data_IF_328883022183
#
_entry.id   IF_328883022183
#
_cell.length_a   1.000
_cell.length_b   1.000
_cell.length_c   1.000
_cell.angle_alpha   90.00
_cell.angle_beta   90.00
_cell.angle_gamma   90.00
#
_symmetry.space_group_name_H-M   'P 1'
#
loop_
_entity.id
_entity.type
_entity.pdbx_description
1 polymer ?
#
# COMPACT_ATOMS: atom_id res chain seq x y z
N UNK A 1 -0.75 -10.69 1.29
CA UNK A 1 0.09 -9.97 0.36
C UNK A 1 -0.50 -9.57 0.02
N UNK A 2 0.29 -7.98 -0.76
CA UNK A 2 -0.07 -6.30 -1.51
C UNK A 2 -0.73 -7.13 -2.67
N UNK A 3 -0.59 -7.91 -3.47
CA UNK A 3 -1.22 -7.94 -4.83
C UNK A 3 -3.24 -8.45 -4.36
N UNK A 4 -3.29 -8.65 -3.12
CA UNK A 4 -5.00 -9.08 -3.00
C UNK A 4 -5.24 -7.58 -3.09
N UNK A 5 -4.40 -7.06 -1.99
CA UNK A 5 -5.35 -5.97 -1.56
C UNK A 5 -5.58 -4.75 -3.21
N UNK A 6 -3.93 -4.73 -4.09
CA UNK A 6 -4.65 -4.23 -5.65
C UNK A 6 -5.66 -4.47 -6.07
N UNK A 7 -5.53 -6.13 -5.96
CA UNK A 7 -7.07 -7.12 -6.63
C UNK A 7 -8.42 -6.39 -6.54
N UNK A 8 -8.52 -6.83 -5.06
CA UNK A 8 -9.61 -6.69 -4.61
C UNK A 8 -9.99 -5.10 -4.62
N UNK A 9 -9.16 -4.18 -4.59
CA UNK A 9 -9.62 -2.48 -4.84
C UNK A 9 -9.92 -2.14 -6.14
N UNK A 10 -9.46 -2.93 -7.29
CA UNK A 10 -9.45 -2.87 -8.75
C UNK A 10 -11.29 -3.36 -9.11
N UNK A 11 -11.44 -4.67 -8.29
CA UNK A 11 -12.62 -5.73 -8.43
C UNK A 11 -13.86 -4.68 -7.45
N UNK A 12 -13.79 -4.15 -6.73
CA UNK A 12 -14.99 -3.09 -5.52
C UNK A 12 -14.83 -1.90 -6.46
N UNK A 13 -14.25 -1.25 -7.48
CA UNK A 13 -14.55 -0.23 -7.90
C UNK A 13 -14.20 -0.09 -9.44
N UNK A 14 -15.00 -1.64 -9.85
CA UNK A 14 -15.11 -1.70 -11.47
C UNK A 14 -14.10 -0.73 -12.19
N UNK A 15 -12.53 -0.89 -11.92
CA UNK A 15 -11.33 -0.72 -12.58
C UNK A 15 -10.95 -1.56 -12.87
N UNK A 16 -11.17 -1.50 -14.85
CA UNK A 16 -10.77 -2.27 -15.89
C UNK A 16 -9.26 -2.16 -16.12
N UNK A 17 -7.94 -3.57 -16.16
CA UNK A 17 -7.20 -3.45 -15.94
C UNK A 17 -6.28 -2.88 -17.00
N UNK A 18 -6.87 -2.18 -18.37
CA UNK A 18 -6.83 -1.39 -19.21
C UNK A 18 -6.14 0.40 -18.62
N UNK A 19 -7.39 0.10 -17.68
CA UNK A 19 -7.06 1.52 -17.27
C UNK A 19 -5.79 1.85 -16.03
N UNK A 20 -6.05 0.63 -15.29
CA UNK A 20 -4.94 0.94 -14.52
C UNK A 20 -3.50 0.90 -15.01
N UNK A 21 -3.11 -0.51 -15.91
CA UNK A 21 -1.98 -0.43 -16.29
C UNK A 21 -1.49 0.91 -17.24
N UNK A 22 -2.58 1.56 -17.73
CA UNK A 22 -2.12 3.16 -18.52
C UNK A 22 -1.84 3.93 -17.41
N UNK A 23 -2.12 3.70 -16.25
CA UNK A 23 -1.75 5.00 -15.40
C UNK A 23 -0.75 4.46 -15.00
N UNK A 24 -0.46 3.35 -14.43
CA UNK A 24 0.57 2.97 -13.99
C UNK A 24 1.90 3.10 -14.71
N UNK A 25 1.80 3.24 -16.02
CA UNK A 25 2.98 3.33 -16.80
C UNK A 25 2.83 5.21 -17.00
N UNK A 26 2.15 5.95 -16.53
CA UNK A 26 2.27 7.30 -16.45
C UNK A 26 3.08 7.43 -15.26
N UNK A 27 2.75 6.55 -14.15
CA UNK A 27 3.24 6.44 -12.86
C UNK A 27 5.03 6.21 -12.91
N UNK A 28 5.64 5.97 -13.60
CA UNK A 28 7.15 5.48 -13.84
C UNK A 28 6.93 3.74 -13.89
N UNK A 29 5.66 2.97 -13.77
CA UNK A 29 5.87 1.69 -14.30
C UNK A 29 6.18 1.44 -15.44
N UNK A 30 6.88 -0.18 -15.67
CA UNK A 30 7.84 -0.23 -16.82
C UNK A 30 7.24 -1.45 -16.88
N UNK A 31 6.73 -2.63 -16.52
CA UNK A 31 5.91 -3.98 -16.76
C UNK A 31 4.96 -4.00 -17.94
N UNK A 32 4.56 -4.97 -18.46
CA UNK A 32 3.47 -5.20 -19.89
C UNK A 32 1.93 -5.25 -18.66
N UNK A 33 1.19 -5.36 -19.46
CA UNK A 33 -0.31 -6.31 -19.22
C UNK A 33 -0.21 -7.43 -18.28
N UNK A 34 0.52 -8.38 -19.02
CA UNK A 34 0.43 -10.02 -19.03
C UNK A 34 1.44 -10.05 -17.42
N UNK A 35 1.88 -9.46 -17.38
CA UNK A 35 2.90 -9.30 -16.21
C UNK A 35 1.88 -8.50 -15.01
N UNK A 36 1.58 -7.66 -15.20
CA UNK A 36 1.01 -7.16 -14.02
C UNK A 36 -0.27 -8.30 -13.84
N UNK A 37 -0.93 -8.42 -14.73
CA UNK A 37 -2.08 -9.52 -14.48
C UNK A 37 -1.99 -10.49 -14.20
N UNK A 38 -0.73 -11.12 -14.30
CA UNK A 38 -0.20 -12.36 -13.64
C UNK A 38 0.37 -11.92 -11.90
N UNK A 39 0.75 -11.12 -12.04
CA UNK A 39 1.06 -10.24 -10.24
C UNK A 39 -0.18 -10.38 -10.03
N UNK A 40 -1.02 -9.61 -10.23
CA UNK A 40 -2.86 -9.50 -9.41
C UNK A 40 -3.47 -10.74 -9.05
N UNK A 41 -2.63 -11.93 -9.75
CA UNK A 41 -3.95 -13.46 -9.76
C UNK A 41 -2.70 -13.59 -8.81
N UNK A 42 -1.63 -13.78 -8.17
CA UNK A 42 -0.47 -14.10 -7.40
C UNK A 42 0.10 -15.52 -8.58
N UNK A 43 0.37 -15.13 -9.46
CA UNK A 43 0.98 -16.29 -10.53
C UNK A 43 2.69 -15.99 -10.57
N UNK A 44 2.68 -14.69 -10.58
CA UNK A 44 4.55 -14.30 -10.60
C UNK A 44 4.50 -12.79 -9.88
N UNK A 45 6.01 -12.95 -8.63
CA UNK A 45 6.48 -11.69 -8.58
C UNK A 45 6.42 -10.46 -9.16
N UNK A 46 6.00 -9.07 -8.48
CA UNK A 46 6.77 -8.40 -9.12
C UNK A 46 7.98 -7.25 -8.23
N UNK A 47 8.77 -6.39 -8.74
CA UNK A 47 10.18 -5.77 -7.87
C UNK A 47 8.84 -5.11 -6.63
N UNK A 48 10.12 -4.78 -5.78
CA UNK A 48 8.71 -3.99 -4.51
C UNK A 48 8.40 -2.43 -4.94
N UNK A 49 8.94 -1.51 -6.15
CA UNK A 49 9.36 -0.63 -6.44
C UNK A 49 8.11 -0.41 -7.49
N UNK A 50 7.61 -1.72 -8.54
CA UNK A 50 6.46 -1.64 -9.46
C UNK A 50 5.65 -2.11 -8.43
N UNK A 51 5.31 -3.14 -7.52
CA UNK A 51 4.22 -3.02 -6.73
C UNK A 51 3.71 -1.76 -6.35
N UNK A 52 4.56 -1.04 -5.53
CA UNK A 52 4.27 0.21 -4.62
C UNK A 52 3.67 0.81 -6.23
N UNK A 53 4.30 1.28 -6.74
CA UNK A 53 4.05 2.04 -8.20
C UNK A 53 2.53 1.76 -8.96
N UNK A 54 2.43 -0.05 -8.82
CA UNK A 54 0.71 -0.04 -9.10
C UNK A 54 0.11 -0.01 -8.27
N UNK A 55 0.33 -0.20 -6.52
CA UNK A 55 -0.85 0.45 -5.76
C UNK A 55 -0.80 2.15 -5.84
N UNK A 56 0.11 2.74 -6.26
CA UNK A 56 -0.09 4.22 -6.16
C UNK A 56 -0.64 4.44 -7.23
N UNK A 57 -0.75 3.69 -8.82
CA UNK A 57 -1.73 4.13 -9.67
C UNK A 57 -3.20 3.53 -9.39
N UNK A 58 -3.86 2.12 -8.78
CA UNK A 58 -4.86 2.11 -8.21
C UNK A 58 -5.42 2.93 -7.10
N UNK A 59 -4.43 3.39 -6.53
CA UNK A 59 -5.44 4.35 -5.32
C UNK A 59 -5.62 5.92 -5.89
N UNK A 60 -4.83 6.37 -6.59
CA UNK A 60 -4.98 7.95 -7.44
C UNK A 60 -6.63 7.30 -8.48
N UNK A 61 -6.66 6.17 -8.91
CA UNK A 61 -7.62 5.91 -10.04
C UNK A 61 -9.17 5.48 -8.96
N UNK A 62 -8.69 5.42 -7.66
CA UNK A 62 -10.08 5.00 -6.83
C UNK A 62 -10.38 6.71 -6.19
N UNK A 63 -9.17 7.50 -5.92
CA UNK A 63 -9.17 8.78 -5.32
C UNK A 63 -10.16 9.60 -6.76
N UNK A 64 -9.99 9.32 -7.60
CA UNK A 64 -11.09 9.99 -9.13
C UNK A 64 -12.11 9.60 -9.29
N UNK A 65 -12.46 8.54 -8.67
CA UNK A 65 -13.99 7.97 -8.15
C UNK A 65 -14.25 8.69 -7.76
N UNK A 66 -14.31 8.63 -6.09
CA UNK A 66 -14.64 9.28 -5.01
C UNK A 66 -14.69 10.97 -5.52
N UNK A 67 -13.98 11.54 -6.01
CA UNK A 67 -14.00 12.94 -6.28
C UNK A 67 -14.85 13.13 -7.64
N UNK A 68 -15.26 12.39 -8.51
CA UNK A 68 -16.45 12.34 -9.08
C UNK A 68 -17.75 12.14 -8.49
N UNK A 69 -17.83 11.41 -7.45
CA UNK A 69 -18.87 11.41 -6.21
C UNK A 69 -19.81 10.16 -6.73
N UNK A 70 -18.65 8.86 -7.20
CA UNK A 70 -19.24 7.73 -7.35
C UNK A 70 -18.42 7.29 -5.99
N UNK A 71 -19.52 6.98 -5.04
CA UNK A 71 -19.22 6.33 -3.54
C UNK A 71 -18.81 5.17 -3.59
N UNK A 72 -17.59 4.74 -3.70
CA UNK A 72 -16.54 3.50 -4.00
C UNK A 72 -16.68 3.84 -2.67
N UNK A 73 -17.17 2.26 -1.52
CA UNK A 73 -16.55 1.89 -0.46
C UNK A 73 -15.08 1.46 -0.41
N UNK A 74 -14.27 2.52 0.10
CA UNK A 74 -12.67 2.31 0.58
C UNK A 74 -11.78 0.73 0.37
N UNK A 75 -12.02 0.48 -0.58
CA UNK A 75 -10.95 -0.85 -0.67
C UNK A 75 -9.96 -0.40 -0.99
N UNK A 76 -8.31 0.11 -0.68
CA UNK A 76 -7.66 0.68 -0.91
C UNK A 76 -6.17 -0.27 -1.13
N UNK A 77 -5.60 -0.16 -2.03
CA UNK A 77 -4.21 -0.61 -2.75
C UNK A 77 -3.18 -0.99 -1.10
N UNK A 78 -2.55 -1.36 -0.38
CA UNK A 78 -1.21 -1.91 0.61
C UNK A 78 -0.51 -1.18 -0.94
N UNK A 79 0.72 -0.41 0.24
CA UNK A 79 1.84 -0.45 -0.32
C UNK A 79 2.57 -1.58 0.18
N UNK A 80 3.97 -2.18 -0.29
CA UNK A 80 5.29 -2.56 0.22
C UNK A 80 5.11 -2.29 1.68
N UNK A 81 5.44 -2.76 2.92
CA UNK A 81 5.62 -2.78 4.17
C UNK A 81 7.08 -2.01 3.78
N UNK A 82 7.59 -0.86 3.98
CA UNK A 82 9.04 -0.80 4.45
C UNK A 82 9.04 -1.19 5.72
N UNK A 83 9.75 -2.19 6.43
CA UNK A 83 9.91 -2.55 7.43
C UNK A 83 10.32 -1.21 8.31
N UNK A 84 9.45 -0.32 8.74
CA UNK A 84 10.18 0.71 9.62
C UNK A 84 10.31 -0.19 11.00
N UNK A 85 11.41 0.09 11.28
CA UNK A 85 12.00 -0.22 12.74
C UNK A 85 11.04 0.49 13.36
N UNK A 86 10.05 0.58 13.82
CA UNK A 86 9.52 0.96 14.57
C UNK A 86 10.18 0.80 16.00
N UNK A 87 11.61 1.13 15.99
CA UNK A 87 12.14 1.11 17.45
C UNK A 87 11.07 1.66 18.33
N UNK A 88 10.72 1.14 19.03
CA UNK A 88 9.80 1.29 20.51
C UNK A 88 11.04 1.61 21.66
N UNK A 89 11.34 3.05 21.53
CA UNK A 89 12.50 3.19 22.46
C UNK A 89 11.91 2.92 24.07
N UNK A 90 12.24 2.27 24.15
CA UNK A 90 12.07 2.15 26.00
C UNK A 90 12.23 3.47 26.33
N UNK A 91 10.55 4.09 27.04
CA UNK A 91 10.68 5.08 27.57
C UNK A 91 11.72 5.03 28.96
N UNK A 92 12.39 5.53 29.01
CA UNK A 92 13.79 5.29 30.31
C UNK A 92 13.30 6.08 31.47
N UNK A 93 12.13 5.39 32.39
CA UNK A 93 11.27 6.21 32.94
C UNK A 93 12.52 7.02 34.66
N UNK A 94 12.45 7.83 34.71
CA UNK A 94 13.71 8.88 35.49
C UNK A 94 13.24 7.70 37.06
N UNK A 95 14.05 6.71 37.11
CA UNK A 95 14.49 6.00 39.03
C UNK A 95 14.03 7.46 39.66
N UNK A 96 13.47 7.60 40.87
CA UNK A 96 13.53 8.47 41.65
C UNK A 96 14.05 7.72 42.38
N UNK A 97 15.16 8.52 42.76
CA UNK A 97 16.09 8.10 44.25
C UNK A 97 15.27 7.89 45.30
N UNK A 98 15.47 6.54 45.80
CA UNK A 98 15.29 6.25 47.64
C UNK A 98 16.16 6.90 48.17
N UNK A 99 15.32 8.28 48.91
CA UNK A 99 16.73 9.07 49.88
C UNK A 99 16.22 7.99 51.39
N UNK A 100 17.76 7.44 51.60
CA UNK A 100 17.98 7.30 52.82
C UNK A 100 17.73 8.04 53.91
N UNK A 101 17.13 7.88 54.84
CA UNK A 101 16.84 8.45 55.86
C UNK A 101 16.77 7.44 57.19
N UNK A 102 17.66 7.40 57.94
CA UNK A 102 18.22 7.03 59.70
C UNK A 102 16.74 7.13 60.62
N UNK A 103 16.30 6.17 60.94
CA UNK A 103 16.15 6.09 62.88
C UNK A 103 16.35 4.62 63.24
#
# INVERSE_FOLDING_TARGET
>A
MQFKTAHSAMTMSLLALDEVHRHYLNSGGSFDRIEIDAYLHGLAPLPREERDCLAQAVNELVDDLAAAGLAVRSSRATYSETRSTRRVSPVLGPGIATRRMIA
#
